data_IF_560960839199
#
_entry.id   IF_560960839199
#
_cell.length_a   1.000
_cell.length_b   1.000
_cell.length_c   1.000
_cell.angle_alpha   90.00
_cell.angle_beta   90.00
_cell.angle_gamma   90.00
#
_symmetry.space_group_name_H-M   'P 1'
#
loop_
_entity.id
_entity.type
_entity.pdbx_description
1 polymer ?
#
# COMPACT_ATOMS: atom_id res chain seq x y z
N UNK A 1 -6.31 -13.83 -17.34
CA UNK A 1 -6.85 -13.88 -15.41
C UNK A 1 -6.24 -12.61 -14.56
N UNK A 2 -6.57 -12.06 -14.03
CA UNK A 2 -6.32 -10.92 -13.34
C UNK A 2 -6.65 -11.11 -11.84
N UNK A 3 -5.83 -10.14 -10.63
CA UNK A 3 -6.34 -10.57 -9.65
C UNK A 3 -5.12 -8.51 -9.39
N UNK A 4 -6.15 -8.39 -8.10
CA UNK A 4 -5.34 -7.41 -7.63
C UNK A 4 -3.81 -7.42 -6.71
N UNK A 5 -2.84 -6.77 -6.89
CA UNK A 5 -1.53 -7.28 -6.47
C UNK A 5 -2.25 -6.99 -4.65
N UNK A 6 -2.63 -7.50 -4.23
CA UNK A 6 -2.91 -8.08 -2.28
C UNK A 6 -2.35 -9.10 -2.38
N UNK A 7 -2.46 -9.28 -0.95
CA UNK A 7 -1.71 -10.32 -0.21
C UNK A 7 -2.50 -11.47 -0.52
N UNK A 8 -3.98 -11.32 -0.73
CA UNK A 8 -4.35 -12.04 -1.09
C UNK A 8 -4.49 -12.99 -2.94
N UNK A 9 -4.09 -11.97 -3.71
CA UNK A 9 -4.12 -12.31 -5.05
C UNK A 9 -2.23 -12.33 -5.53
N UNK A 10 -1.23 -12.55 -4.41
CA UNK A 10 -0.42 -12.67 -4.65
C UNK A 10 0.41 -14.02 -4.08
N UNK A 11 -0.83 -14.45 -3.14
CA UNK A 11 -0.79 -15.93 -2.77
C UNK A 11 -1.48 -16.86 -3.94
N UNK A 12 -2.79 -16.42 -4.05
CA UNK A 12 -3.28 -17.20 -5.01
C UNK A 12 -3.12 -17.17 -7.01
N UNK A 13 -3.06 -16.51 -7.39
CA UNK A 13 -1.84 -16.53 -9.00
C UNK A 13 -0.95 -17.18 -9.31
N UNK A 14 0.18 -16.94 -8.72
CA UNK A 14 0.88 -18.02 -8.66
C UNK A 14 0.70 -19.63 -9.07
N UNK A 15 -0.19 -20.07 -8.13
CA UNK A 15 -1.35 -21.19 -8.26
C UNK A 15 -1.82 -21.07 -9.38
N UNK A 16 -2.54 -20.43 -9.39
CA UNK A 16 -3.17 -20.36 -10.53
C UNK A 16 -2.21 -20.25 -12.29
N UNK A 17 -1.28 -20.02 -12.33
CA UNK A 17 -0.24 -19.29 -13.07
C UNK A 17 0.29 -20.99 -13.23
N UNK A 18 0.59 -21.63 -12.34
CA UNK A 18 1.06 -23.36 -12.29
C UNK A 18 0.26 -24.19 -12.73
N UNK A 19 -0.96 -24.04 -12.40
CA UNK A 19 -1.99 -24.87 -12.57
C UNK A 19 -2.52 -24.77 -14.42
N UNK A 20 -2.07 -23.45 -14.87
CA UNK A 20 -2.60 -23.36 -16.14
C UNK A 20 -1.04 -23.55 -16.66
N UNK A 21 -0.09 -23.34 -16.79
CA UNK A 21 1.46 -24.02 -17.25
C UNK A 21 1.76 -23.07 -17.72
N UNK A 22 1.34 -21.42 -17.17
CA UNK A 22 1.54 -20.35 -17.69
C UNK A 22 2.72 -19.15 -17.17
N UNK A 23 3.48 -18.25 -17.81
CA UNK A 23 3.86 -17.73 -16.78
C UNK A 23 3.24 -16.49 -16.46
N UNK A 24 3.36 -16.25 -14.83
CA UNK A 24 2.94 -14.93 -14.27
C UNK A 24 3.92 -13.93 -14.49
N UNK A 25 2.99 -12.48 -15.09
CA UNK A 25 3.36 -11.39 -14.72
C UNK A 25 2.96 -10.60 -13.24
N UNK A 26 3.51 -10.38 -12.42
CA UNK A 26 3.37 -9.91 -11.28
C UNK A 26 3.71 -8.66 -11.31
N UNK A 27 2.55 -7.70 -10.28
CA UNK A 27 2.57 -6.30 -10.31
C UNK A 27 2.59 -5.36 -11.10
N UNK A 28 1.42 -5.88 -12.43
CA UNK A 28 1.42 -4.86 -13.41
C UNK A 28 1.10 -3.17 -13.34
N UNK A 29 2.06 -2.36 -13.64
CA UNK A 29 1.42 -0.79 -13.39
C UNK A 29 1.21 0.17 -14.59
N UNK A 30 1.37 -0.69 -15.63
CA UNK A 30 0.77 -0.12 -17.21
C UNK A 30 0.79 -0.80 -17.78
N UNK A 31 -0.24 -0.99 -18.55
CA UNK A 31 -0.96 -1.73 -20.04
C UNK A 31 -0.57 -1.01 -21.24
N UNK A 32 0.61 -1.07 -22.05
CA UNK A 32 1.05 -0.46 -22.89
C UNK A 32 0.18 -0.85 -24.05
N UNK A 33 -0.49 -2.74 -24.41
CA UNK A 33 -0.50 -2.46 -25.40
C UNK A 33 -1.15 -4.02 -25.26
N UNK A 34 -2.48 -4.35 -25.55
CA UNK A 34 -3.33 -5.70 -25.24
C UNK A 34 -2.47 -7.06 -24.61
N UNK A 35 -0.86 -7.01 -24.88
CA UNK A 35 -0.02 -8.16 -24.71
C UNK A 35 1.36 -8.04 -24.08
N UNK A 36 1.07 -6.34 -23.43
CA UNK A 36 2.58 -5.45 -23.25
C UNK A 36 2.15 -4.85 -22.21
N UNK A 37 2.91 -5.30 -20.97
CA UNK A 37 3.10 -5.14 -19.81
C UNK A 37 4.06 -3.98 -19.45
N UNK A 38 4.21 -3.40 -18.47
CA UNK A 38 5.76 -2.36 -17.87
C UNK A 38 4.87 -3.38 -15.77
N UNK A 39 5.87 -3.23 -15.97
CA UNK A 39 6.34 -3.25 -13.84
C UNK A 39 7.26 -3.32 -13.15
N UNK A 40 7.34 -2.72 -12.05
CA UNK A 40 8.47 -2.68 -11.21
C UNK A 40 9.42 -3.63 -10.85
N UNK A 41 10.60 -3.58 -10.96
CA UNK A 41 11.37 -4.63 -10.65
C UNK A 41 12.71 -3.59 -9.58
N UNK A 42 13.44 -4.15 -8.80
CA UNK A 42 14.09 -3.94 -7.47
C UNK A 42 13.37 -2.62 -6.40
N UNK A 43 12.70 -3.02 -5.95
CA UNK A 43 11.87 -2.18 -5.10
C UNK A 43 11.43 -1.12 -5.95
N UNK A 44 11.11 -1.31 -7.15
CA UNK A 44 10.70 -0.01 -8.12
C UNK A 44 11.95 0.83 -8.61
N UNK A 45 13.18 0.60 -8.81
CA UNK A 45 14.22 0.98 -9.33
C UNK A 45 14.18 0.75 -10.55
N UNK A 46 14.06 0.15 -10.99
CA UNK A 46 13.62 -0.74 -12.31
C UNK A 46 12.59 -0.50 -12.94
N UNK A 47 12.26 -0.40 -14.05
CA UNK A 47 10.77 -0.85 -15.04
C UNK A 47 11.44 -1.93 -16.26
N UNK A 48 10.67 -2.72 -16.01
CA UNK A 48 10.49 -3.77 -16.94
C UNK A 48 9.15 -3.78 -18.10
N UNK A 49 9.57 -3.99 -19.06
CA UNK A 49 8.35 -4.28 -20.12
C UNK A 49 8.06 -5.49 -20.77
N UNK A 50 7.36 -6.26 -20.33
CA UNK A 50 7.35 -7.51 -20.54
C UNK A 50 5.98 -7.85 -21.69
N UNK A 51 6.35 -8.38 -22.72
CA UNK A 51 5.32 -8.85 -23.76
C UNK A 51 5.20 -10.22 -23.68
N UNK A 52 4.02 -11.04 -23.45
CA UNK A 52 3.24 -11.81 -24.14
C UNK A 52 2.98 -12.83 -25.24
N UNK A 53 3.29 -13.66 -25.47
CA UNK A 53 3.19 -14.47 -27.12
C UNK A 53 2.28 -14.92 -27.39
N UNK A 54 1.60 -14.59 -28.57
CA UNK A 54 0.10 -15.35 -28.95
C UNK A 54 0.13 -16.27 -28.61
N UNK A 55 -1.20 -16.91 -28.36
CA UNK A 55 -1.57 -17.93 -27.72
C UNK A 55 -1.47 -18.52 -26.35
N UNK A 56 -0.76 -17.44 -25.65
CA UNK A 56 -0.21 -17.67 -24.41
C UNK A 56 -1.18 -17.30 -23.71
N UNK A 57 -2.13 -17.60 -22.49
CA UNK A 57 -2.81 -17.28 -21.59
C UNK A 57 -2.13 -16.32 -20.59
N UNK A 58 -2.65 -15.36 -20.40
CA UNK A 58 -1.99 -13.93 -19.69
C UNK A 58 -2.59 -14.16 -17.73
N UNK A 59 -1.63 -14.66 -17.30
CA UNK A 59 -1.93 -14.36 -16.12
C UNK A 59 -1.27 -13.36 -15.25
N UNK A 60 -1.65 -12.57 -14.30
CA UNK A 60 -1.09 -11.43 -13.65
C UNK A 60 -1.88 -11.11 -12.32
N UNK A 61 -1.06 -9.86 -11.49
CA UNK A 61 -1.71 -9.25 -10.50
C UNK A 61 -1.21 -7.94 -11.08
N UNK A 62 -1.86 -7.07 -10.83
CA UNK A 62 -2.36 -5.38 -11.05
C UNK A 62 -2.21 -4.87 -9.66
N UNK A 63 -1.00 -4.30 -10.20
CA UNK A 63 -1.41 -2.80 -8.93
C UNK A 63 -2.00 -2.60 -8.74
N UNK A 64 -2.54 -1.96 -7.49
CA UNK A 64 -3.89 -1.13 -7.48
C UNK A 64 -3.66 0.68 -7.62
N UNK A 65 -2.07 1.07 -6.49
CA UNK A 65 -2.20 2.31 -6.33
C UNK A 65 -1.76 2.88 -8.06
N UNK A 66 -1.64 2.05 -9.13
CA UNK A 66 -1.10 2.60 -9.93
C UNK A 66 -2.54 3.16 -11.29
N UNK A 67 -3.30 2.34 -10.60
CA UNK A 67 -5.12 3.07 -11.62
C UNK A 67 -5.79 3.59 -10.39
N UNK A 68 -6.65 3.96 -11.42
CA UNK A 68 -7.43 5.26 -10.48
C UNK A 68 -8.94 4.25 -10.29
N UNK A 69 -10.33 4.15 -9.51
CA UNK A 69 -11.27 3.68 -9.39
C UNK A 69 -12.09 4.06 -10.45
N UNK A 70 -12.87 3.52 -11.52
CA UNK A 70 -13.74 3.67 -12.40
C UNK A 70 -15.27 3.66 -11.53
N UNK A 71 -16.51 4.44 -12.14
CA UNK A 71 -17.34 4.44 -11.85
C UNK A 71 -17.91 3.26 -12.56
N UNK A 72 -18.57 2.41 -11.41
CA UNK A 72 -19.11 1.35 -11.68
C UNK A 72 -20.64 1.43 -12.71
N UNK A 73 -20.85 1.20 -14.04
CA UNK A 73 -21.93 1.73 -14.87
C UNK A 73 -21.99 0.60 -15.75
N UNK A 74 -21.54 -0.78 -15.47
CA UNK A 74 -22.17 -1.78 -16.30
C UNK A 74 -22.74 -2.86 -15.29
N UNK A 75 -23.39 -3.57 -16.00
CA UNK A 75 -24.14 -4.35 -15.34
C UNK A 75 -23.92 -5.76 -15.94
N UNK A 76 -23.25 -6.82 -15.42
CA UNK A 76 -22.84 -7.79 -15.28
C UNK A 76 -23.51 -9.19 -14.84
N UNK A 77 -23.84 -10.09 -15.18
CA UNK A 77 -24.40 -11.48 -15.09
C UNK A 77 -23.60 -11.99 -13.97
N UNK A 78 -24.33 -12.42 -12.69
CA UNK A 78 -23.96 -13.04 -11.68
C UNK A 78 -24.26 -14.52 -11.82
N UNK A 79 -23.24 -15.21 -11.91
CA UNK A 79 -23.46 -16.75 -11.99
C UNK A 79 -23.06 -17.63 -11.09
N UNK A 80 -23.84 -18.15 -10.16
CA UNK A 80 -23.55 -19.06 -9.08
C UNK A 80 -22.82 -20.17 -9.62
N UNK A 81 -21.80 -20.80 -8.96
CA UNK A 81 -20.85 -22.00 -9.69
C UNK A 81 -20.53 -23.04 -8.23
N UNK A 82 -21.43 -23.77 -8.42
CA UNK A 82 -21.13 -25.35 -7.50
C UNK A 82 -19.64 -25.64 -7.85
N UNK A 83 -19.14 -25.81 -6.28
CA UNK A 83 -17.74 -26.09 -6.17
C UNK A 83 -17.94 -27.97 -5.92
N UNK A 84 -16.82 -28.76 -6.37
CA UNK A 84 -17.03 -30.12 -5.91
C UNK A 84 -16.62 -30.19 -4.47
N UNK A 85 -16.60 -30.74 -3.69
CA UNK A 85 -16.31 -31.23 -2.74
C UNK A 85 -14.52 -31.08 -2.49
N UNK A 86 -14.17 -30.28 -1.50
CA UNK A 86 -12.82 -30.14 -1.51
C UNK A 86 -12.06 -30.75 -0.29
N UNK A 87 -11.20 -31.66 -0.28
CA UNK A 87 -10.53 -32.32 1.09
C UNK A 87 -9.50 -31.23 1.67
N UNK A 88 -10.25 -30.45 2.86
CA UNK A 88 -9.18 -29.39 3.17
C UNK A 88 -7.89 -29.98 3.63
N UNK A 89 -6.51 -29.54 3.61
CA UNK A 89 -5.69 -30.17 4.99
C UNK A 89 -5.93 -30.19 6.47
N UNK A 90 -5.59 -31.22 6.40
CA UNK A 90 -6.52 -31.24 8.10
C UNK A 90 -5.30 -30.83 9.34
N UNK A 91 -3.76 -30.30 8.80
CA UNK A 91 -2.95 -29.73 9.90
C UNK A 91 -3.40 -28.70 10.22
N UNK A 92 -3.82 -27.85 9.41
CA UNK A 92 -3.97 -26.14 9.28
C UNK A 92 -5.60 -25.97 9.33
N UNK A 93 -6.23 -24.97 10.00
CA UNK A 93 -7.36 -24.27 9.65
C UNK A 93 -7.72 -22.92 10.14
N UNK A 94 -8.73 -22.43 8.97
CA UNK A 94 -8.81 -21.09 9.39
C UNK A 94 -9.43 -20.72 10.70
N UNK A 95 -9.06 -20.15 11.90
CA UNK A 95 -9.61 -19.25 12.35
C UNK A 95 -10.50 -18.15 12.99
N UNK A 96 -9.50 -16.95 12.03
CA UNK A 96 -10.52 -15.81 11.55
C UNK A 96 -9.47 -15.00 11.36
N UNK A 97 -9.64 -13.70 10.67
CA UNK A 97 -9.22 -11.97 10.43
C UNK A 97 -9.73 -11.46 11.91
N UNK A 98 -8.24 -11.17 12.08
CA UNK A 98 -8.42 -9.71 12.59
C UNK A 98 -7.80 -8.54 12.40
N UNK A 99 -8.78 -7.66 12.00
CA UNK A 99 -8.59 -6.41 11.62
C UNK A 99 -9.48 -5.73 12.58
N UNK A 100 -9.21 -4.42 12.83
CA UNK A 100 -9.54 -3.24 13.82
C UNK A 100 -10.39 -2.44 12.53
N UNK A 101 -11.98 -2.50 12.56
CA UNK A 101 -12.76 -2.09 11.98
C UNK A 101 -12.02 0.06 12.57
N UNK A 102 -11.99 0.07 11.58
CA UNK A 102 -11.30 1.71 11.28
C UNK A 102 -12.68 2.53 10.35
N UNK A 103 -12.78 3.50 11.27
CA UNK A 103 -13.72 4.95 10.45
C UNK A 103 -12.84 5.37 9.71
N UNK A 104 -11.49 5.58 9.31
CA UNK A 104 -11.24 6.05 8.40
C UNK A 104 -10.52 4.92 7.18
N UNK A 105 -10.74 6.18 6.11
CA UNK A 105 -10.43 5.27 4.78
C UNK A 105 -9.08 4.28 4.91
N UNK A 106 -9.37 3.29 3.74
CA UNK A 106 -8.27 2.61 3.63
C UNK A 106 -7.29 2.96 2.85
N UNK A 107 -5.63 2.75 3.71
CA UNK A 107 -4.53 3.28 3.21
C UNK A 107 -4.68 3.19 1.59
N UNK A 108 -5.09 1.96 0.76
CA UNK A 108 -4.93 1.84 -0.51
C UNK A 108 -5.80 2.36 -1.46
N UNK A 109 -6.47 3.05 -0.73
CA UNK A 109 -7.68 3.98 -1.57
C UNK A 109 -7.86 5.25 -1.44
N UNK A 110 -6.93 5.88 0.39
CA UNK A 110 -7.42 7.20 0.54
C UNK A 110 -6.66 8.40 -0.71
N UNK A 111 -7.49 9.22 -0.06
CA UNK A 111 -6.55 10.63 -1.46
C UNK A 111 -5.73 11.23 -0.30
N UNK A 112 -5.43 11.09 1.17
CA UNK A 112 -4.61 11.63 1.75
C UNK A 112 -4.07 10.70 3.05
N UNK A 113 -2.57 10.16 3.05
CA UNK A 113 -2.46 9.26 4.17
C UNK A 113 -1.71 10.30 4.97
N UNK A 114 -1.66 10.07 6.31
CA UNK A 114 -0.74 10.75 7.24
C UNK A 114 0.08 9.44 7.91
N UNK A 115 1.49 9.53 8.08
CA UNK A 115 2.03 7.97 8.38
C UNK A 115 3.18 8.48 9.27
N UNK A 116 3.08 7.90 10.53
CA UNK A 116 4.46 7.70 11.49
C UNK A 116 5.38 6.61 11.76
N UNK A 117 6.85 7.14 12.28
CA UNK A 117 7.66 6.42 12.23
C UNK A 117 7.84 6.53 13.71
N UNK A 118 9.32 5.00 13.62
CA UNK A 118 9.48 4.86 15.31
C UNK A 118 10.00 6.23 15.88
N UNK A 119 9.82 7.11 15.52
CA UNK A 119 10.06 8.79 16.48
C UNK A 119 9.20 8.93 17.13
N UNK A 120 8.02 8.80 16.86
CA UNK A 120 6.53 8.66 17.86
C UNK A 120 6.76 7.86 19.14
N UNK A 121 7.87 6.91 19.50
CA UNK A 121 8.28 6.43 20.50
C UNK A 121 7.24 5.05 21.34
N UNK A 122 5.66 5.52 20.89
CA UNK A 122 5.13 5.01 21.81
C UNK A 122 3.65 4.65 21.27
N UNK A 123 2.96 3.41 21.34
CA UNK A 123 1.51 3.51 20.50
C UNK A 123 0.75 4.90 21.34
N UNK A 124 1.29 5.66 22.30
CA UNK A 124 0.10 6.85 23.02
C UNK A 124 -0.07 7.42 22.17
N UNK A 125 1.12 7.83 21.93
CA UNK A 125 2.34 9.08 21.27
C UNK A 125 1.46 8.86 19.47
N UNK A 126 0.61 8.10 19.15
CA UNK A 126 0.25 7.95 18.06
C UNK A 126 -0.93 8.66 17.79
N UNK A 127 -1.52 8.97 18.81
CA UNK A 127 -3.32 9.10 19.20
C UNK A 127 -3.09 10.80 18.41
N UNK A 128 -1.52 11.46 18.58
CA UNK A 128 -1.53 12.55 18.18
C UNK A 128 -1.38 12.49 16.32
N UNK A 129 -1.60 11.30 15.66
CA UNK A 129 -1.36 10.98 14.23
C UNK A 129 -3.16 10.81 14.29
N UNK A 130 -3.80 9.97 14.78
CA UNK A 130 -5.53 9.74 14.36
C UNK A 130 -6.10 11.10 15.04
N UNK A 131 -5.91 11.84 15.56
CA UNK A 131 -6.46 13.36 15.84
C UNK A 131 -6.56 14.43 14.48
N UNK A 132 -5.23 14.59 14.06
CA UNK A 132 -4.59 14.50 13.17
C UNK A 132 -5.44 14.25 11.61
N UNK A 133 -5.69 12.73 11.28
CA UNK A 133 -6.40 12.06 10.24
C UNK A 133 -7.24 12.11 9.86
N UNK A 134 -7.74 12.37 11.55
CA UNK A 134 -9.56 12.61 11.79
C UNK A 134 -10.20 13.95 11.04
N UNK A 135 -9.11 15.27 11.13
CA UNK A 135 -9.08 16.38 10.51
C UNK A 135 -9.06 16.40 9.36
N UNK A 136 -8.36 16.18 8.88
CA UNK A 136 -8.09 15.54 7.37
C UNK A 136 -8.36 14.79 6.29
N UNK A 137 -9.81 13.80 7.50
CA UNK A 137 -10.30 13.02 6.33
C UNK A 137 -9.49 11.82 5.82
N UNK A 138 -8.00 11.53 6.74
CA UNK A 138 -7.02 10.88 5.97
C UNK A 138 -7.05 9.37 6.84
N UNK A 139 -6.61 8.65 5.72
CA UNK A 139 -5.68 7.00 6.13
C UNK A 139 -4.87 7.74 7.34
N UNK A 140 -4.63 6.11 8.12
CA UNK A 140 -3.12 6.59 8.90
C UNK A 140 -2.35 5.27 8.46
N UNK A 141 -1.20 5.93 8.34
CA UNK A 141 0.44 4.68 7.62
C UNK A 141 0.98 4.42 9.14
N UNK A 142 1.84 3.71 8.48
CA UNK A 142 3.43 3.82 9.74
C UNK A 142 4.35 3.08 8.68
N UNK A 143 5.60 3.38 9.53
CA UNK A 143 7.04 2.86 9.33
C UNK A 143 6.89 1.20 9.84
N UNK A 144 7.54 0.39 8.58
CA UNK A 144 7.67 -0.90 9.31
C UNK A 144 8.25 -0.79 10.80
N UNK A 145 9.44 0.00 11.18
CA UNK A 145 9.94 0.15 12.84
C UNK A 145 9.61 0.71 13.29
N UNK A 146 7.88 0.95 13.31
CA UNK A 146 7.00 1.76 14.32
C UNK A 146 5.89 0.06 14.15
N UNK A 147 5.84 -0.24 13.44
CA UNK A 147 4.79 -1.90 13.66
C UNK A 147 5.45 -2.87 14.03
N UNK A 148 6.77 -2.93 13.67
CA UNK A 148 7.96 -3.92 14.52
C UNK A 148 8.26 -3.26 16.07
N UNK A 149 7.92 -2.44 16.21
CA UNK A 149 7.84 -1.98 18.03
C UNK A 149 6.11 -1.64 18.58
N UNK A 150 5.71 -2.57 17.84
CA UNK A 150 4.27 -2.27 18.04
C UNK A 150 3.43 -1.64 18.68
N UNK A 151 3.91 -0.23 17.89
CA UNK A 151 2.85 0.90 17.95
C UNK A 151 2.01 0.86 17.44
N UNK A 152 1.62 0.70 16.13
CA UNK A 152 0.68 0.23 15.60
C UNK A 152 0.74 -1.50 15.02
N UNK A 153 -0.73 -1.75 14.84
CA UNK A 153 -1.10 -2.87 13.73
C UNK A 153 -0.31 -3.12 12.39
N UNK A 154 -0.17 -4.52 12.09
CA UNK A 154 1.07 -4.71 11.17
C UNK A 154 -0.08 -4.17 9.74
N UNK A 155 -1.14 -4.01 9.44
CA UNK A 155 -2.11 -3.23 8.57
C UNK A 155 -2.16 -2.22 8.28
N UNK A 156 -1.53 -1.01 8.97
CA UNK A 156 -1.13 -0.14 8.67
C UNK A 156 0.09 0.11 8.06
N UNK A 157 1.20 -0.73 7.90
CA UNK A 157 2.56 -0.96 7.79
C UNK A 157 2.49 -0.34 5.98
N UNK A 158 3.10 0.56 5.44
CA UNK A 158 3.22 0.99 4.55
C UNK A 158 4.88 0.55 4.21
N UNK A 159 4.63 0.66 2.63
CA UNK A 159 6.36 -0.11 2.28
C UNK A 159 6.39 -1.17 1.47
N UNK A 160 7.55 -1.97 0.96
CA UNK A 160 7.85 -2.46 0.42
C UNK A 160 7.01 -4.13 0.53
N UNK A 161 6.93 -4.24 2.05
CA UNK A 161 6.61 -5.53 2.13
C UNK A 161 5.23 -5.45 3.12
N UNK A 162 4.74 -3.98 3.55
CA UNK A 162 3.35 -3.78 3.67
C UNK A 162 2.94 -3.27 2.26
N UNK A 163 1.25 -2.47 2.53
CA UNK A 163 0.90 -1.32 1.29
C UNK A 163 1.24 -0.64 0.78
N UNK A 164 1.57 -0.83 -0.78
CA UNK A 164 1.98 0.21 -1.67
C UNK A 164 0.93 1.39 -1.55
N UNK A 165 1.17 2.65 -1.57
CA UNK A 165 -0.17 3.30 -1.55
C UNK A 165 0.12 4.49 -2.64
N UNK A 166 -0.61 5.11 -3.14
CA UNK A 166 -0.46 6.56 -4.01
C UNK A 166 -1.52 7.43 -3.80
N UNK A 167 -1.61 8.18 -2.47
CA UNK A 167 -2.45 9.45 -2.26
C UNK A 167 -2.43 10.54 -3.06
N UNK A 168 -3.31 11.75 -3.51
CA UNK A 168 -2.85 12.40 -3.70
C UNK A 168 -1.54 13.37 -3.13
N UNK A 169 -1.38 13.41 -1.37
CA UNK A 169 -1.39 13.98 -0.40
C UNK A 169 -0.68 12.98 0.44
N UNK A 170 0.69 12.64 0.81
CA UNK A 170 1.10 12.01 1.60
C UNK A 170 2.24 12.24 2.62
N UNK A 171 2.10 12.15 4.07
CA UNK A 171 2.83 13.12 5.05
C UNK A 171 3.15 12.50 6.09
N UNK A 172 4.85 12.16 5.88
CA UNK A 172 5.46 11.23 6.68
C UNK A 172 5.91 12.55 8.01
N UNK A 173 5.30 11.35 9.01
CA UNK A 173 6.13 12.33 10.46
C UNK A 173 7.37 11.70 11.08
N UNK A 174 8.51 11.72 11.45
CA UNK A 174 9.12 10.94 12.03
C UNK A 174 10.09 9.45 11.57
N UNK A 175 9.87 9.78 10.21
CA UNK A 175 9.92 8.59 9.19
C UNK A 175 11.32 8.92 8.50
N UNK A 176 12.33 8.24 8.17
CA UNK A 176 14.02 8.27 7.98
C UNK A 176 13.97 8.12 6.44
N UNK A 177 13.22 7.85 6.22
CA UNK A 177 13.17 7.20 4.68
C UNK A 177 13.96 6.19 3.76
N UNK A 178 13.86 4.97 4.78
CA UNK A 178 15.00 3.86 4.11
C UNK A 178 14.06 3.53 2.49
N UNK A 179 15.15 3.04 1.94
CA UNK A 179 13.93 2.27 0.63
C UNK A 179 13.12 1.55 0.70
N UNK A 180 13.04 0.62 1.12
CA UNK A 180 11.83 -0.16 1.53
C UNK A 180 10.55 0.62 1.72
N UNK A 181 10.80 1.40 2.22
CA UNK A 181 9.23 2.30 2.65
C UNK A 181 8.87 3.52 1.42
N UNK A 182 10.11 4.31 1.00
CA UNK A 182 10.43 4.58 -0.23
C UNK A 182 9.53 3.96 -1.45
N UNK A 183 9.84 3.07 -1.49
CA UNK A 183 8.84 1.93 -2.79
C UNK A 183 7.71 1.71 -2.30
N UNK A 184 6.91 2.25 -1.32
CA UNK A 184 5.63 2.29 -0.98
C UNK A 184 5.13 3.41 -1.61
N UNK A 185 5.24 4.24 -1.09
CA UNK A 185 5.14 6.16 -1.51
C UNK A 185 5.32 6.98 -2.36
N UNK A 186 6.42 6.39 -3.45
CA UNK A 186 6.39 6.89 -4.26
C UNK A 186 5.86 7.27 -5.79
N UNK A 187 4.84 6.92 -5.77
CA UNK A 187 3.73 7.34 -6.51
C UNK A 187 2.51 8.02 -5.90
N UNK A 188 3.11 8.69 -4.87
CA UNK A 188 2.35 9.92 -4.22
C UNK A 188 2.26 11.26 -4.79
N UNK A 189 1.33 11.49 -4.67
CA UNK A 189 0.92 12.42 -5.58
C UNK A 189 1.63 14.18 -5.41
N UNK A 190 2.03 14.78 -3.86
CA UNK A 190 2.91 15.15 -3.30
C UNK A 190 2.90 14.72 -1.94
N UNK A 191 4.41 14.79 -1.91
CA UNK A 191 5.06 14.29 -0.50
C UNK A 191 5.55 15.31 0.63
N UNK A 192 5.09 14.97 1.98
CA UNK A 192 5.33 16.16 2.40
C UNK A 192 5.90 15.42 4.18
N UNK A 193 7.16 15.85 4.30
CA UNK A 193 8.27 14.83 5.39
C UNK A 193 8.69 15.87 6.50
N UNK A 194 8.36 15.59 8.07
CA UNK A 194 8.36 16.34 9.01
C UNK A 194 9.34 14.96 9.75
N UNK A 195 10.98 15.88 9.66
CA UNK A 195 12.10 15.13 10.65
C UNK A 195 12.41 16.16 11.44
N UNK A 196 13.03 15.98 12.63
CA UNK A 196 14.01 16.64 13.14
C UNK A 196 15.57 16.77 12.61
N UNK A 197 15.97 15.25 12.04
CA UNK A 197 16.91 15.42 11.30
C UNK A 197 16.94 15.78 9.83
N UNK A 198 17.77 16.70 9.58
CA UNK A 198 17.97 17.69 8.28
C UNK A 198 18.56 16.65 7.76
N UNK A 199 19.26 15.62 7.58
CA UNK A 199 20.05 14.53 6.47
C UNK A 199 19.16 13.54 6.65
N UNK A 200 17.46 13.21 6.94
CA UNK A 200 17.06 12.07 6.67
C UNK A 200 16.94 11.83 5.00
N UNK A 201 16.96 10.68 4.91
CA UNK A 201 16.93 10.55 3.56
C UNK A 201 15.40 10.47 2.83
N UNK A 202 14.25 10.64 3.86
CA UNK A 202 13.15 11.02 2.96
C UNK A 202 12.82 12.20 2.39
N UNK A 203 14.08 13.44 2.78
CA UNK A 203 14.10 14.69 2.38
C UNK A 203 14.21 14.40 0.63
N UNK A 204 15.03 13.76 0.16
CA UNK A 204 15.44 13.28 -1.20
C UNK A 204 14.22 13.30 -1.97
N UNK A 205 13.34 12.56 -1.30
CA UNK A 205 12.06 12.35 -2.05
C UNK A 205 10.65 13.11 -1.88
N UNK A 206 11.05 13.95 -0.62
CA UNK A 206 9.83 14.97 -0.23
C UNK A 206 10.02 16.02 -1.36
N UNK A 207 8.10 16.73 -1.66
CA UNK A 207 8.25 17.79 -2.44
C UNK A 207 8.18 18.91 -1.37
N UNK A 208 8.23 18.72 -0.18
CA UNK A 208 8.04 19.46 0.89
C UNK A 208 8.47 18.65 1.88
N UNK A 209 9.63 19.77 2.80
CA UNK A 209 10.55 19.41 3.76
C UNK A 209 9.96 20.19 4.93
N UNK A 210 10.11 19.83 6.28
CA UNK A 210 10.15 20.56 7.13
C UNK A 210 11.19 19.74 8.41
N UNK A 211 11.92 20.51 8.52
CA UNK A 211 12.79 20.24 9.81
C UNK A 211 12.46 20.62 11.44
N UNK A 212 11.31 19.78 11.81
CA UNK A 212 11.05 20.42 12.84
C UNK A 212 10.76 19.35 14.11
N UNK A 213 10.42 19.08 15.05
CA UNK A 213 10.26 18.07 16.52
C UNK A 213 8.28 17.54 15.76
N UNK A 214 8.00 16.63 15.71
CA UNK A 214 7.03 16.03 15.34
C UNK A 214 6.03 16.85 16.47
N UNK A 215 6.57 16.44 17.93
CA UNK A 215 5.65 16.34 19.01
C UNK A 215 5.41 18.00 18.95
N UNK A 216 5.28 19.31 18.56
CA UNK A 216 5.21 20.68 18.38
C UNK A 216 4.52 20.72 17.24
N UNK A 217 5.04 20.20 16.00
CA UNK A 217 4.36 20.41 15.07
C UNK A 217 3.12 19.74 14.35
N UNK A 218 2.77 18.57 15.12
CA UNK A 218 1.60 17.67 14.57
C UNK A 218 0.33 18.85 15.34
N UNK A 219 0.38 18.96 16.84
CA UNK A 219 -0.57 19.60 17.71
C UNK A 219 -0.80 21.39 17.20
N UNK A 220 0.27 21.89 16.42
CA UNK A 220 0.25 23.22 15.77
C UNK A 220 -0.60 23.02 14.12
N UNK A 221 -0.49 21.64 13.44
CA UNK A 221 -0.64 21.92 12.37
C UNK A 221 -2.34 21.42 12.49
N UNK A 222 -2.57 20.90 14.01
CA UNK A 222 -4.09 20.12 13.98
C UNK A 222 -4.64 21.34 14.67
N UNK A 223 -4.37 22.44 15.41
CA UNK A 223 -5.17 23.35 15.57
C UNK A 223 -4.86 24.73 14.61
N UNK A 224 -4.24 24.49 13.30
CA UNK A 224 -4.17 25.29 12.44
C UNK A 224 -5.59 24.91 11.39
N UNK A 225 -5.63 23.70 11.58
CA UNK A 225 -6.85 23.41 10.54
C UNK A 225 -8.62 23.58 10.93
N UNK A 226 -8.70 23.78 11.91
CA UNK A 226 -9.78 24.03 12.57
C UNK A 226 -10.24 23.00 14.03
#
# INVERSE_FOLDING_TARGET
>A
ILCPSTTFGRDLMPRISASLDVGQITDIMNVVAPRTFKRPIYAGNAVQTIEVQDNVKITATVRLASYKEVEANNQATIKNIELPAIELPSHTRFLRVESEASERPDLQVAAVVVSGGRAFGSSENFELLYNLADKLGAAVGASRAAVDAGYVPNDMQVGQTGKIISPDLYIAFGISGAIQHLAGIKDAGTIVAVNKDADAPIFEIADIGIVADLFEFIPELTAKLG
#
